data_IF_678571113777
#
_entry.id   IF_678571113777
#
_cell.length_a   1.000
_cell.length_b   1.000
_cell.length_c   1.000
_cell.angle_alpha   90.00
_cell.angle_beta   90.00
_cell.angle_gamma   90.00
#
_symmetry.space_group_name_H-M   'P 1'
#
loop_
_entity.id
_entity.type
_entity.pdbx_description
1 polymer ?
#
# COMPACT_ATOMS: atom_id res chain seq x y z
N UNK A 1 33.10 -26.63 -18.08
CA UNK A 1 34.35 -25.44 -18.58
C UNK A 1 34.42 -24.80 -17.81
N UNK A 2 35.95 -24.56 -17.20
CA UNK A 2 36.50 -24.24 -15.95
C UNK A 2 36.82 -22.64 -16.17
N UNK A 3 36.77 -21.44 -15.15
CA UNK A 3 37.06 -20.55 -15.49
C UNK A 3 37.71 -19.82 -13.97
N UNK A 4 38.61 -19.46 -14.11
CA UNK A 4 39.21 -19.15 -12.87
C UNK A 4 39.66 -17.69 -12.34
N UNK A 5 39.89 -17.64 -11.06
CA UNK A 5 39.59 -16.66 -10.45
C UNK A 5 40.90 -16.26 -10.74
N UNK A 6 41.14 -14.61 -10.28
CA UNK A 6 41.99 -13.90 -10.73
C UNK A 6 41.96 -13.07 -9.47
N UNK A 7 42.74 -12.90 -8.10
CA UNK A 7 42.77 -11.90 -7.25
C UNK A 7 44.04 -10.96 -7.03
N UNK A 8 43.48 -9.93 -6.99
CA UNK A 8 44.77 -8.79 -7.35
C UNK A 8 45.13 -8.43 -5.97
N UNK A 9 45.76 -8.05 -5.93
CA UNK A 9 46.23 -7.49 -4.13
C UNK A 9 46.90 -6.59 -4.42
N UNK A 10 46.24 -5.32 -3.58
CA UNK A 10 46.91 -4.04 -3.85
C UNK A 10 47.24 -3.55 -2.65
N UNK A 11 48.47 -3.67 -2.24
CA UNK A 11 49.24 -3.01 -0.75
C UNK A 11 49.34 -1.50 -0.66
N UNK A 12 49.33 -1.34 0.96
CA UNK A 12 49.87 -0.33 1.58
C UNK A 12 50.60 0.10 1.07
N UNK A 13 50.70 1.59 1.14
CA UNK A 13 51.54 2.64 1.68
C UNK A 13 51.46 3.81 2.99
N UNK A 14 51.74 3.45 3.88
CA UNK A 14 51.78 4.71 4.93
C UNK A 14 52.59 5.69 5.05
N UNK A 15 52.18 6.54 5.06
CA UNK A 15 53.56 8.11 5.43
C UNK A 15 52.88 8.92 6.57
N UNK A 16 53.53 8.47 7.70
CA UNK A 16 53.62 9.57 8.56
C UNK A 16 53.93 10.70 8.19
N UNK A 17 54.15 12.26 8.61
CA UNK A 17 55.16 12.94 9.37
C UNK A 17 54.54 13.89 10.00
N UNK A 18 55.27 14.13 11.04
CA UNK A 18 55.36 15.20 12.20
C UNK A 18 55.71 16.35 12.10
N UNK A 19 54.84 17.27 13.39
CA UNK A 19 55.43 18.13 14.29
C UNK A 19 55.78 19.62 13.64
N UNK A 20 55.52 20.44 14.06
CA UNK A 20 56.03 21.84 14.38
C UNK A 20 55.38 22.73 15.32
N UNK A 21 55.78 23.04 16.18
CA UNK A 21 55.59 23.77 17.44
C UNK A 21 56.41 25.07 16.90
N UNK A 22 55.56 26.49 16.84
CA UNK A 22 56.10 27.87 16.79
C UNK A 22 55.59 28.95 17.97
N UNK A 23 56.34 29.22 19.15
CA UNK A 23 55.63 30.23 19.55
C UNK A 23 56.32 31.16 19.18
N UNK A 24 55.41 32.87 18.83
CA UNK A 24 55.55 33.70 18.39
C UNK A 24 54.87 34.98 18.43
N UNK A 25 54.94 36.06 19.79
CA UNK A 25 54.78 36.82 20.22
C UNK A 25 54.43 38.13 19.26
N UNK A 26 53.02 38.91 19.35
CA UNK A 26 53.30 40.23 18.59
C UNK A 26 52.22 40.34 18.49
N UNK A 27 52.02 41.74 19.44
CA UNK A 27 50.57 42.59 19.53
C UNK A 27 50.73 43.46 18.01
N UNK A 28 49.61 43.92 17.39
CA UNK A 28 49.38 45.16 17.29
C UNK A 28 47.43 45.38 16.24
N UNK A 29 46.84 45.92 17.62
CA UNK A 29 45.96 46.95 16.13
C UNK A 29 45.03 46.26 15.20
N UNK A 30 43.35 46.08 15.22
CA UNK A 30 42.10 46.60 14.78
C UNK A 30 41.96 47.18 13.19
N UNK A 31 41.02 46.40 12.51
CA UNK A 31 40.52 46.93 12.07
C UNK A 31 38.43 46.37 12.33
N UNK A 32 37.57 47.40 11.62
CA UNK A 32 36.35 46.43 11.44
C UNK A 32 35.99 46.17 10.62
N UNK A 33 35.01 45.16 11.29
CA UNK A 33 33.31 45.11 10.61
C UNK A 33 33.29 44.23 9.46
N UNK A 34 33.26 42.89 9.15
CA UNK A 34 32.59 42.63 8.16
C UNK A 34 31.98 41.37 8.89
N UNK A 35 30.48 41.18 9.48
CA UNK A 35 29.97 39.97 10.15
C UNK A 35 28.88 39.42 9.10
N UNK A 36 29.54 38.65 7.85
CA UNK A 36 28.75 38.31 7.58
C UNK A 36 28.48 36.86 8.15
N UNK A 37 27.17 37.25 8.48
CA UNK A 37 25.84 36.61 9.14
C UNK A 37 25.81 34.59 8.15
N UNK A 38 26.51 34.22 7.76
CA UNK A 38 26.23 32.68 7.54
C UNK A 38 25.22 31.92 8.38
N UNK A 39 24.08 32.20 7.90
CA UNK A 39 23.08 31.39 8.05
C UNK A 39 23.62 30.16 7.91
N UNK A 40 24.31 29.86 9.35
CA UNK A 40 23.90 28.32 9.46
C UNK A 40 22.63 27.37 9.30
N UNK A 41 22.12 27.39 7.85
CA UNK A 41 21.39 25.95 7.72
C UNK A 41 21.75 25.04 8.26
N UNK A 42 21.32 24.89 9.92
CA UNK A 42 21.42 23.59 10.42
C UNK A 42 20.90 22.46 9.43
N UNK A 43 21.88 21.81 8.88
CA UNK A 43 21.14 20.65 8.74
C UNK A 43 21.11 19.67 9.89
N UNK A 44 20.31 19.37 10.50
CA UNK A 44 19.60 18.43 12.08
C UNK A 44 19.55 17.69 11.37
N UNK A 45 20.56 16.37 11.00
CA UNK A 45 19.96 15.09 10.25
C UNK A 45 19.21 14.64 11.49
N UNK A 46 17.73 14.60 10.55
CA UNK A 46 16.05 14.19 11.21
C UNK A 46 16.82 12.12 11.67
N UNK A 47 16.66 12.31 12.96
CA UNK A 47 16.83 10.67 13.58
C UNK A 47 15.37 10.10 14.59
N UNK A 48 15.07 8.81 14.91
CA UNK A 48 14.32 8.32 15.78
C UNK A 48 13.33 7.57 14.47
N UNK A 49 12.68 7.30 15.18
CA UNK A 49 11.37 6.36 14.38
C UNK A 49 9.74 6.53 14.43
N UNK A 50 9.35 5.99 13.57
CA UNK A 50 8.05 6.85 12.82
C UNK A 50 7.14 4.93 13.32
N UNK A 51 6.27 4.99 14.18
CA UNK A 51 5.63 3.91 14.82
C UNK A 51 4.34 3.60 13.85
N UNK A 52 4.61 2.48 12.87
CA UNK A 52 3.29 2.86 11.87
C UNK A 52 2.87 1.56 12.35
N UNK A 53 1.35 0.88 12.02
CA UNK A 53 0.76 -0.18 12.29
C UNK A 53 -0.80 -0.40 11.30
N UNK A 54 -1.28 -1.42 11.05
CA UNK A 54 -2.41 -1.58 10.64
C UNK A 54 -3.18 -2.56 9.75
N UNK A 55 -3.77 -1.79 8.69
CA UNK A 55 -3.74 -3.01 7.50
C UNK A 55 -2.93 -3.85 6.92
N UNK A 56 -3.58 -4.90 6.43
CA UNK A 56 -2.46 -5.56 5.44
C UNK A 56 -2.77 -5.09 4.09
N UNK A 57 -3.52 -4.70 4.12
CA UNK A 57 -4.04 -3.85 2.75
C UNK A 57 -3.24 -2.98 1.96
N UNK A 58 -3.05 -2.23 3.12
CA UNK A 58 -2.35 -0.79 3.11
C UNK A 58 -0.75 -1.04 2.84
N UNK A 59 -0.66 -1.86 3.95
CA UNK A 59 1.20 -2.59 4.27
C UNK A 59 1.49 -2.34 3.07
N UNK A 60 1.67 -3.10 2.02
CA UNK A 60 2.58 -2.46 0.48
C UNK A 60 2.64 -1.62 0.23
N UNK A 61 1.61 -0.70 0.07
CA UNK A 61 2.13 0.88 0.09
C UNK A 61 2.94 1.62 0.88
N UNK A 62 2.81 1.87 2.31
CA UNK A 62 3.33 1.77 3.31
C UNK A 62 4.79 1.31 3.42
N UNK A 63 5.19 0.27 3.26
CA UNK A 63 6.30 -0.90 3.11
C UNK A 63 7.07 -0.01 2.22
N UNK A 64 6.99 0.32 0.89
CA UNK A 64 7.63 0.85 -0.07
C UNK A 64 7.86 2.14 0.26
N UNK A 65 7.15 3.20 0.81
CA UNK A 65 7.16 4.77 1.44
C UNK A 65 8.58 4.44 2.31
N UNK A 66 8.33 3.48 3.00
CA UNK A 66 9.30 3.27 4.48
C UNK A 66 10.86 2.53 4.09
N UNK A 67 10.34 2.37 2.79
CA UNK A 67 12.03 1.69 2.25
C UNK A 67 12.71 3.00 1.39
N UNK A 68 11.67 3.95 0.43
CA UNK A 68 12.50 4.79 -0.21
C UNK A 68 12.75 6.10 1.04
N UNK A 69 11.52 6.14 1.93
CA UNK A 69 12.17 7.56 2.97
C UNK A 69 13.59 6.79 3.39
N UNK A 70 13.81 5.47 3.85
CA UNK A 70 15.10 5.21 4.75
C UNK A 70 16.15 5.20 3.50
N UNK A 71 16.64 5.31 2.35
CA UNK A 71 17.34 5.77 1.26
C UNK A 71 17.82 7.51 1.82
N UNK A 72 16.58 8.01 1.74
CA UNK A 72 16.41 9.31 2.05
C UNK A 72 17.13 10.24 3.90
N UNK A 73 16.74 9.47 4.03
CA UNK A 73 16.72 9.40 5.44
C UNK A 73 17.12 8.63 6.28
N UNK A 74 18.15 7.87 6.41
CA UNK A 74 19.06 6.78 6.97
C UNK A 74 19.22 6.65 8.63
N UNK A 75 19.26 7.78 9.06
CA UNK A 75 18.84 7.57 10.50
C UNK A 75 17.43 7.50 10.83
N UNK A 76 16.19 7.74 10.02
CA UNK A 76 14.67 7.39 10.82
C UNK A 76 14.63 6.00 10.49
N UNK A 77 13.73 5.59 11.47
CA UNK A 77 13.29 4.31 11.38
C UNK A 77 11.53 4.12 11.12
N UNK A 78 11.32 3.69 10.32
CA UNK A 78 10.20 3.62 9.89
C UNK A 78 9.31 2.10 9.49
N UNK A 79 9.56 0.99 10.37
CA UNK A 79 8.53 -0.22 10.69
C UNK A 79 7.54 -0.26 10.39
N UNK A 80 6.90 -0.61 9.62
CA UNK A 80 5.30 -1.01 9.11
C UNK A 80 5.11 -2.14 9.88
N UNK A 81 4.19 -1.92 10.61
CA UNK A 81 3.36 -3.67 11.16
C UNK A 81 2.19 -4.08 10.64
N UNK A 82 1.55 -4.92 10.80
CA UNK A 82 0.64 -5.27 9.99
C UNK A 82 -0.14 -6.31 10.99
N UNK A 83 -1.57 -5.75 11.75
CA UNK A 83 -1.90 -6.36 12.92
C UNK A 83 -3.74 -5.84 12.10
N UNK A 84 -4.23 -5.51 10.73
CA UNK A 84 -5.21 -5.33 10.07
C UNK A 84 -5.79 -4.14 10.96
N UNK A 85 -7.10 -3.62 9.86
CA UNK A 85 -7.12 -2.17 10.37
C UNK A 85 -7.36 -1.66 11.90
N UNK A 86 -8.29 -2.67 12.35
CA UNK A 86 -8.86 -2.69 13.55
C UNK A 86 -8.12 -2.77 14.99
N UNK A 87 -6.73 -3.98 14.42
CA UNK A 87 -5.28 -4.07 14.83
C UNK A 87 -4.40 -2.71 15.12
N UNK A 88 -4.62 -1.60 13.92
CA UNK A 88 -4.20 -0.81 13.70
C UNK A 88 -4.57 0.35 14.71
N UNK A 89 -5.89 0.79 14.69
CA UNK A 89 -6.54 1.86 15.53
C UNK A 89 -6.97 1.12 16.68
N UNK A 90 -6.61 0.08 17.45
CA UNK A 90 -6.59 -0.35 18.79
C UNK A 90 -4.66 0.48 19.12
N UNK A 91 -4.15 0.01 18.91
CA UNK A 91 -2.53 0.28 19.18
C UNK A 91 -2.70 2.10 18.91
N UNK A 92 -3.37 2.39 17.82
CA UNK A 92 -3.26 4.04 17.95
C UNK A 92 -3.92 4.96 18.93
N UNK A 93 -5.16 4.32 19.15
CA UNK A 93 -6.09 4.62 20.61
C UNK A 93 -5.08 4.43 21.47
N UNK A 94 -4.50 3.23 21.72
CA UNK A 94 -3.10 2.85 22.85
C UNK A 94 -1.93 4.12 22.84
N UNK A 95 -1.74 4.62 21.66
CA UNK A 95 -0.12 5.84 21.58
C UNK A 95 0.33 5.16 21.26
N UNK A 96 0.45 3.73 20.95
CA UNK A 96 1.74 2.87 20.51
C UNK A 96 2.20 2.95 19.36
N UNK A 97 1.46 3.96 18.70
CA UNK A 97 1.76 4.47 17.18
C UNK A 97 1.37 5.60 16.69
N UNK A 98 1.80 6.02 15.68
CA UNK A 98 2.25 7.78 15.25
C UNK A 98 1.08 7.27 13.84
N UNK A 99 0.73 6.50 13.47
CA UNK A 99 0.39 6.20 12.14
C UNK A 99 -0.50 5.29 12.20
N UNK A 100 -1.60 4.92 12.27
CA UNK A 100 -2.38 3.84 11.87
C UNK A 100 -3.29 3.88 10.32
N UNK A 101 -2.42 2.78 9.71
CA UNK A 101 -3.24 2.05 8.17
C UNK A 101 -4.75 1.35 8.58
N UNK A 102 -5.34 2.38 7.34
CA UNK A 102 -6.71 1.79 7.25
C UNK A 102 -6.82 1.40 5.74
N UNK A 103 -8.13 0.51 5.93
CA UNK A 103 -8.50 0.01 4.20
C UNK A 103 -10.02 0.25 4.20
N UNK A 104 -10.35 0.75 5.16
CA UNK A 104 -12.02 1.72 5.63
C UNK A 104 -12.09 3.29 6.49
N UNK A 105 -12.93 3.37 6.35
CA UNK A 105 -13.16 4.94 6.99
C UNK A 105 -13.36 4.29 8.64
N UNK A 106 -12.62 5.48 9.72
CA UNK A 106 -12.76 5.27 11.00
C UNK A 106 -14.32 4.95 11.27
N UNK A 107 -14.69 3.98 12.58
CA UNK A 107 -15.62 3.78 12.67
C UNK A 107 -15.91 4.58 14.19
N UNK A 108 -17.27 4.99 13.95
CA UNK A 108 -17.67 5.77 15.34
C UNK A 108 -17.13 5.27 16.47
N UNK A 109 -17.35 4.13 17.04
CA UNK A 109 -16.78 3.52 17.87
C UNK A 109 -15.51 4.11 18.55
N UNK A 110 -14.63 3.74 17.36
CA UNK A 110 -13.35 3.99 17.10
C UNK A 110 -12.52 5.29 17.47
N UNK A 111 -13.81 6.30 16.54
CA UNK A 111 -13.29 8.02 16.73
C UNK A 111 -13.75 8.34 18.23
N UNK A 112 -14.86 8.17 18.46
CA UNK A 112 -14.84 8.17 20.48
C UNK A 112 -14.19 7.54 21.50
N UNK A 113 -13.54 6.18 21.12
CA UNK A 113 -12.23 6.21 21.85
C UNK A 113 -11.42 6.74 21.87
N UNK A 114 -10.30 7.26 20.67
CA UNK A 114 -10.04 8.29 20.35
C UNK A 114 -10.04 9.70 20.87
N UNK A 115 -11.41 10.51 21.10
CA UNK A 115 -11.50 11.21 22.02
C UNK A 115 -11.68 11.32 23.49
N UNK A 116 -12.08 10.36 24.04
CA UNK A 116 -11.81 9.58 25.12
C UNK A 116 -10.58 9.80 25.84
N UNK A 117 -9.69 9.14 24.83
CA UNK A 117 -7.94 8.75 24.96
C UNK A 117 -7.10 10.83 24.79
N UNK A 118 -7.77 11.77 24.36
CA UNK A 118 -7.46 12.76 24.40
C UNK A 118 -6.50 13.35 22.85
N UNK A 119 -6.99 12.22 22.01
CA UNK A 119 -5.82 11.70 20.44
C UNK A 119 -6.68 12.37 19.26
N UNK A 120 -6.33 13.47 19.21
CA UNK A 120 -6.70 13.96 17.96
C UNK A 120 -5.86 13.53 16.27
N UNK A 121 -6.68 13.32 15.65
CA UNK A 121 -6.20 12.92 14.56
C UNK A 121 -5.79 13.61 13.24
N UNK A 122 -5.46 13.60 12.35
CA UNK A 122 -5.97 13.70 10.87
C UNK A 122 -6.03 12.61 10.33
N UNK A 123 -6.62 12.75 9.12
CA UNK A 123 -6.77 11.35 8.28
C UNK A 123 -6.16 11.87 6.93
N UNK A 124 -5.56 10.85 6.06
CA UNK A 124 -5.09 11.02 4.48
C UNK A 124 -6.01 10.01 3.97
N UNK A 125 -6.49 10.03 2.63
CA UNK A 125 -6.27 9.02 1.62
C UNK A 125 -5.27 8.89 0.62
N UNK A 126 -4.98 7.63 0.51
CA UNK A 126 -3.37 7.60 0.15
C UNK A 126 -3.65 6.92 -1.45
N UNK A 127 -4.28 5.98 -1.68
CA UNK A 127 -4.49 5.44 -2.44
C UNK A 127 -6.18 4.25 -2.84
N UNK A 128 -6.40 3.75 -4.18
CA UNK A 128 -7.62 3.27 -3.66
C UNK A 128 -7.25 1.26 -4.43
N UNK A 129 -8.07 0.95 -3.72
CA UNK A 129 -7.60 -0.79 -4.02
C UNK A 129 -9.20 -0.99 -4.83
N UNK A 130 -9.02 -1.52 -6.09
CA UNK A 130 -9.84 -2.63 -6.76
C UNK A 130 -10.02 -3.76 -7.09
N UNK A 131 -10.42 -4.93 -7.02
CA UNK A 131 -10.32 -5.71 -7.10
C UNK A 131 -10.69 -6.18 -8.59
N UNK A 132 -9.93 -6.47 -9.51
CA UNK A 132 -11.02 -7.46 -10.74
C UNK A 132 -10.89 -8.66 -10.79
N UNK A 133 -12.49 -9.43 -10.89
CA UNK A 133 -12.68 -10.65 -11.73
C UNK A 133 -12.57 -10.86 -12.65
N UNK A 134 -11.69 -12.19 -13.25
CA UNK A 134 -11.27 -12.16 -14.44
C UNK A 134 -11.67 -13.57 -15.11
N UNK A 135 -12.08 -13.82 -16.78
CA UNK A 135 -12.24 -15.40 -16.69
C UNK A 135 -11.25 -15.38 -17.72
N UNK A 136 -10.73 -16.28 -18.38
CA UNK A 136 -9.78 -16.71 -19.43
C UNK A 136 -10.96 -16.27 -20.95
N UNK A 137 -9.88 -15.37 -21.94
CA UNK A 137 -10.15 -14.39 -23.14
C UNK A 137 -11.27 -15.24 -23.85
N UNK A 138 -11.31 -16.63 -24.08
CA UNK A 138 -12.09 -17.20 -24.86
C UNK A 138 -13.43 -17.60 -24.35
N UNK A 139 -13.60 -17.44 -23.09
CA UNK A 139 -14.68 -17.26 -22.47
C UNK A 139 -16.13 -16.38 -22.60
N UNK A 140 -16.64 -16.39 -23.37
CA UNK A 140 -17.99 -16.10 -24.69
C UNK A 140 -19.28 -15.98 -23.51
N UNK A 141 -19.38 -16.99 -22.61
CA UNK A 141 -21.13 -16.73 -21.85
C UNK A 141 -20.90 -16.31 -20.87
N UNK A 142 -19.85 -15.90 -19.64
CA UNK A 142 -20.19 -14.82 -18.28
C UNK A 142 -19.97 -13.62 -18.91
N UNK A 143 -21.39 -12.72 -18.96
CA UNK A 143 -21.43 -11.71 -19.15
C UNK A 143 -21.21 -10.70 -18.53
N UNK A 144 -21.70 -11.37 -16.87
CA UNK A 144 -21.56 -10.54 -15.25
C UNK A 144 -21.84 -11.49 -14.47
N UNK A 145 -21.54 -10.98 -12.95
CA UNK A 145 -21.86 -11.98 -12.10
C UNK A 145 -21.97 -10.86 -10.76
N UNK A 146 -22.81 -11.68 -9.90
CA UNK A 146 -23.30 -10.77 -9.12
C UNK A 146 -22.40 -11.21 -7.90
N UNK A 147 -22.43 -10.40 -6.52
CA UNK A 147 -21.94 -10.65 -5.35
C UNK A 147 -22.00 -11.53 -4.82
N UNK A 148 -23.83 -12.49 -4.36
CA UNK A 148 -24.17 -14.36 -4.14
C UNK A 148 -23.24 -14.96 -5.21
N UNK A 149 -23.31 -14.60 -6.57
CA UNK A 149 -22.70 -15.82 -7.36
C UNK A 149 -21.26 -16.08 -7.12
N UNK A 150 -20.12 -14.78 -7.20
CA UNK A 150 -19.12 -14.81 -6.63
C UNK A 150 -18.84 -15.96 -4.99
N UNK A 151 -20.18 -14.90 -4.09
CA UNK A 151 -19.95 -15.42 -2.95
C UNK A 151 -20.05 -17.37 -3.01
N UNK A 152 -21.28 -17.67 -3.70
CA UNK A 152 -21.40 -18.76 -4.13
C UNK A 152 -20.48 -19.81 -4.50
N UNK A 153 -19.50 -18.68 -5.64
CA UNK A 153 -18.38 -19.88 -6.31
C UNK A 153 -17.42 -19.77 -5.21
N UNK A 154 -17.31 -19.25 -4.45
CA UNK A 154 -15.86 -19.03 -3.71
C UNK A 154 -16.01 -19.31 -2.31
N UNK A 155 -17.08 -20.00 -1.46
CA UNK A 155 -17.11 -20.58 -0.74
C UNK A 155 -16.65 -21.98 -0.88
N UNK A 156 -16.50 -22.64 0.47
CA UNK A 156 -16.27 -24.29 0.58
C UNK A 156 -17.58 -24.76 0.28
N UNK A 157 -18.36 -24.25 0.64
CA UNK A 157 -19.68 -24.77 1.13
C UNK A 157 -20.82 -24.71 -0.30
N UNK A 158 -20.26 -23.98 -1.40
CA UNK A 158 -21.29 -23.91 -2.39
C UNK A 158 -20.93 -24.35 -3.20
N UNK A 159 -20.29 -25.46 -3.66
CA UNK A 159 -21.02 -26.66 -4.08
C UNK A 159 -20.50 -26.71 -5.77
N UNK A 160 -19.48 -25.98 -6.09
CA UNK A 160 -19.52 -24.78 -7.41
C UNK A 160 -18.73 -25.97 -8.30
N UNK A 161 -18.60 -26.98 -8.95
CA UNK A 161 -17.78 -27.48 -9.65
C UNK A 161 -17.72 -26.99 -11.43
N UNK A 162 -19.25 -26.64 -12.05
CA UNK A 162 -19.53 -26.72 -13.34
C UNK A 162 -19.54 -25.03 -13.59
N UNK A 163 -19.80 -24.47 -14.45
CA UNK A 163 -20.09 -23.35 -14.71
C UNK A 163 -21.92 -23.18 -14.85
N UNK A 164 -22.65 -24.53 -15.19
CA UNK A 164 -24.11 -24.69 -14.75
C UNK A 164 -24.50 -24.88 -13.49
N UNK A 165 -23.66 -25.14 -12.44
CA UNK A 165 -23.69 -24.68 -11.29
C UNK A 165 -24.00 -23.41 -10.72
N UNK A 166 -22.97 -22.44 -11.35
CA UNK A 166 -23.51 -21.01 -10.80
C UNK A 166 -24.64 -20.58 -11.26
N UNK A 167 -24.72 -20.58 -12.66
CA UNK A 167 -26.23 -20.29 -13.75
C UNK A 167 -27.08 -21.23 -14.32
N UNK A 168 -28.48 -21.27 -14.61
CA UNK A 168 -28.55 -21.99 -15.32
C UNK A 168 -28.44 -21.68 -16.56
N UNK A 169 -28.77 -22.63 -17.88
CA UNK A 169 -27.94 -22.28 -19.05
C UNK A 169 -26.71 -22.16 -19.37
N UNK A 170 -26.20 -21.79 -18.30
CA UNK A 170 -24.31 -22.08 -18.64
C UNK A 170 -23.74 -23.43 -18.64
N UNK A 171 -22.84 -23.43 -19.49
CA UNK A 171 -22.10 -24.36 -19.87
C UNK A 171 -21.42 -26.07 -18.98
N UNK A 172 -21.59 -26.94 -18.61
CA UNK A 172 -21.55 -28.13 -18.12
C UNK A 172 -20.22 -28.15 -18.26
N UNK A 173 -19.13 -27.41 -18.19
CA UNK A 173 -17.88 -27.57 -18.03
C UNK A 173 -17.11 -26.73 -16.97
N UNK A 174 -16.06 -28.02 -16.64
CA UNK A 174 -15.22 -27.41 -15.00
C UNK A 174 -15.07 -26.13 -15.09
N UNK A 175 -15.03 -25.41 -13.52
CA UNK A 175 -14.55 -24.06 -13.30
C UNK A 175 -13.14 -24.43 -12.71
N UNK A 176 -12.46 -23.63 -13.10
CA UNK A 176 -11.09 -23.30 -12.05
C UNK A 176 -10.56 -22.04 -11.78
N UNK A 177 -10.10 -22.06 -10.31
CA UNK A 177 -10.11 -20.68 -9.75
C UNK A 177 -9.14 -20.25 -9.38
N UNK A 178 -8.56 -19.36 -9.09
CA UNK A 178 -7.61 -18.87 -9.04
C UNK A 178 -7.43 -17.76 -8.05
N UNK A 179 -6.49 -17.74 -7.09
CA UNK A 179 -6.97 -16.56 -5.51
C UNK A 179 -5.45 -16.01 -5.35
N UNK A 180 -5.47 -14.66 -4.68
CA UNK A 180 -4.45 -14.38 -4.24
C UNK A 180 -4.03 -15.51 -3.35
N UNK A 181 -2.93 -15.12 -2.28
CA UNK A 181 -2.63 -16.30 -1.08
C UNK A 181 -3.39 -15.34 0.45
N UNK A 182 -2.97 -16.25 1.27
CA UNK A 182 -3.64 -15.75 2.58
C UNK A 182 -2.29 -14.74 3.16
N UNK A 183 -1.38 -14.15 2.83
CA UNK A 183 -0.63 -13.25 3.18
C UNK A 183 -0.91 -11.86 2.28
N UNK A 184 -2.08 -11.97 1.48
CA UNK A 184 -2.16 -10.69 0.32
C UNK A 184 -3.47 -10.12 1.03
N UNK A 185 -3.00 -8.44 1.32
CA UNK A 185 -4.16 -8.00 1.13
C UNK A 185 -5.71 -7.96 0.66
N UNK A 186 -5.80 -8.03 -0.59
CA UNK A 186 -6.53 -8.72 -1.86
C UNK A 186 -7.33 -9.84 -1.69
N UNK A 187 -6.79 -10.67 -1.12
CA UNK A 187 -7.08 -11.77 0.08
C UNK A 187 -7.91 -11.70 1.26
N UNK A 188 -7.92 -10.52 1.70
CA UNK A 188 -8.10 -10.67 2.92
C UNK A 188 -9.25 -9.67 2.80
N UNK A 189 -9.64 -8.96 1.66
CA UNK A 189 -10.35 -7.85 1.59
C UNK A 189 -11.39 -8.62 0.58
N UNK A 190 -10.92 -9.72 0.12
CA UNK A 190 -12.39 -10.45 -0.80
C UNK A 190 -12.81 -11.17 0.03
N UNK A 191 -12.12 -11.68 1.54
CA UNK A 191 -12.82 -12.65 2.21
C UNK A 191 -13.78 -11.58 3.12
N UNK A 192 -13.54 -10.14 3.28
CA UNK A 192 -14.25 -9.62 3.87
C UNK A 192 -15.73 -9.71 3.33
N UNK A 193 -15.34 -9.26 1.73
CA UNK A 193 -16.71 -8.28 1.19
C UNK A 193 -17.34 -9.43 0.72
N UNK A 194 -16.66 -10.56 0.12
CA UNK A 194 -17.43 -11.56 -0.70
C UNK A 194 -17.78 -12.14 -0.28
N UNK A 195 -16.89 -13.03 0.88
CA UNK A 195 -17.11 -14.32 1.65
C UNK A 195 -17.71 -13.98 3.11
N UNK A 196 -17.66 -13.05 3.63
CA UNK A 196 -18.29 -12.55 5.15
C UNK A 196 -17.78 -13.20 6.15
N UNK A 197 -16.59 -13.70 5.88
CA UNK A 197 -15.79 -14.22 7.45
C UNK A 197 -15.92 -15.88 7.04
N UNK A 198 -16.63 -16.26 5.46
CA UNK A 198 -16.80 -18.01 5.33
C UNK A 198 -15.47 -18.15 4.91
N UNK A 199 -15.70 -19.49 5.10
CA UNK A 199 -14.27 -20.44 4.47
C UNK A 199 -14.20 -20.69 3.22
N UNK A 200 -13.01 -20.00 2.67
CA UNK A 200 -12.73 -20.04 1.34
C UNK A 200 -12.80 -21.39 0.70
N UNK A 201 -13.13 -21.88 -0.54
CA UNK A 201 -12.95 -23.09 -0.74
C UNK A 201 -11.27 -23.55 -1.25
N UNK A 202 -11.14 -25.16 -0.69
CA UNK A 202 -10.01 -24.94 -0.77
C UNK A 202 -9.30 -26.09 -2.01
N UNK A 203 -9.92 -26.03 -3.06
CA UNK A 203 -9.75 -26.43 -4.51
C UNK A 203 -9.39 -24.95 -5.32
N UNK A 204 -9.00 -24.24 -5.29
CA UNK A 204 -8.07 -22.98 -5.18
C UNK A 204 -7.01 -23.14 -5.79
N UNK A 205 -6.53 -22.41 -6.35
CA UNK A 205 -5.04 -22.08 -6.70
C UNK A 205 -4.79 -20.79 -6.39
N UNK A 206 -3.70 -21.06 -5.62
CA UNK A 206 -3.13 -19.85 -4.15
C UNK A 206 -1.82 -19.38 -4.40
N UNK A 207 -1.95 -17.85 -4.97
CA UNK A 207 -0.78 -17.92 -5.26
C UNK A 207 -0.66 -16.16 -4.44
N UNK A 208 0.86 -16.21 -3.60
CA UNK A 208 1.27 -14.39 -3.39
C UNK A 208 1.77 -14.09 -4.97
N UNK A 209 1.77 -14.66 -5.66
CA UNK A 209 2.49 -13.84 -7.36
C UNK A 209 0.97 -13.93 -8.34
N UNK A 210 0.62 -12.16 -8.26
CA UNK A 210 -0.64 -12.28 -8.86
C UNK A 210 -0.04 -12.29 -10.38
N UNK A 211 1.11 -12.11 -10.85
CA UNK A 211 1.13 -13.16 -12.11
C UNK A 211 0.93 -14.88 -12.63
N UNK A 212 0.96 -15.05 -11.46
CA UNK A 212 0.98 -16.36 -11.32
C UNK A 212 -0.37 -16.59 -11.38
N UNK A 213 -1.35 -15.94 -10.83
CA UNK A 213 -2.46 -16.56 -10.90
C UNK A 213 -3.23 -15.85 -12.52
N UNK A 214 -2.66 -14.62 -13.43
CA UNK A 214 -2.90 -14.17 -14.51
C UNK A 214 -2.39 -15.31 -15.24
N UNK A 215 -1.44 -16.02 -15.31
CA UNK A 215 -1.17 -16.66 -16.14
C UNK A 215 -1.70 -18.28 -16.06
N UNK A 216 -2.54 -18.28 -14.91
CA UNK A 216 -3.52 -19.75 -14.73
C UNK A 216 -4.56 -19.86 -15.51
N UNK A 217 -5.21 -18.06 -15.17
CA UNK A 217 -6.38 -17.97 -16.05
C UNK A 217 -6.32 -18.02 -17.31
N UNK A 218 -5.47 -17.36 -17.49
CA UNK A 218 -5.10 -17.53 -19.28
C UNK A 218 -4.56 -19.17 -19.64
N UNK A 219 -4.30 -19.42 -19.41
CA UNK A 219 -3.95 -21.14 -19.78
C UNK A 219 -4.73 -22.08 -19.73
N UNK A 220 -6.05 -21.56 -18.76
CA UNK A 220 -7.10 -22.37 -18.29
C UNK A 220 -8.64 -21.97 -18.75
N UNK A 221 -9.28 -22.51 -20.05
CA UNK A 221 -10.62 -22.19 -20.47
C UNK A 221 -11.68 -21.69 -19.36
N UNK A 222 -11.62 -23.02 -18.51
CA UNK A 222 -12.74 -23.00 -17.12
C UNK A 222 -12.15 -22.09 -16.13
N UNK A 223 -10.46 -21.00 -16.45
CA UNK A 223 -10.24 -20.54 -15.21
C UNK A 223 -11.46 -19.23 -15.21
N UNK A 224 -11.21 -18.71 -13.80
CA UNK A 224 -11.57 -17.42 -12.85
C UNK A 224 -10.48 -17.34 -12.20
N UNK A 225 -10.05 -16.10 -11.82
CA UNK A 225 -9.96 -15.41 -11.40
C UNK A 225 -10.22 -14.11 -10.46
N UNK A 226 -9.35 -13.61 -9.52
CA UNK A 226 -9.53 -12.24 -9.08
C UNK A 226 -7.99 -12.09 -8.53
N UNK A 227 -7.69 -10.24 -8.51
CA UNK A 227 -6.49 -10.15 -8.06
C UNK A 227 -6.20 -8.44 -8.39
N UNK A 228 -5.36 -7.94 -8.18
CA UNK A 228 -5.38 -6.14 -8.20
C UNK A 228 -5.78 -5.75 -9.77
N UNK A 229 -6.33 -4.72 -9.57
CA UNK A 229 -6.68 -4.19 -10.95
C UNK A 229 -6.00 -3.63 -11.80
N UNK A 230 -4.85 -3.08 -11.29
CA UNK A 230 -3.77 -3.18 -12.01
C UNK A 230 -2.93 -4.16 -13.00
N UNK A 231 -3.01 -5.53 -12.63
CA UNK A 231 -2.60 -6.68 -13.24
C UNK A 231 -3.46 -6.79 -14.12
N UNK A 232 -5.02 -6.62 -14.17
CA UNK A 232 -5.89 -6.34 -15.20
C UNK A 232 -5.52 -5.91 -16.35
N UNK A 233 -5.53 -4.26 -15.75
CA UNK A 233 -5.00 -3.31 -16.80
C UNK A 233 -3.51 -3.58 -18.14
N UNK A 234 -2.51 -4.48 -17.05
CA UNK A 234 -1.29 -5.35 -18.01
C UNK A 234 -1.73 -5.99 -18.68
N UNK A 235 -2.75 -6.61 -18.14
CA UNK A 235 -3.20 -8.11 -19.15
C UNK A 235 -4.41 -8.18 -19.76
N UNK A 236 -4.98 -7.22 -20.27
CA UNK A 236 -6.69 -6.73 -20.62
C UNK A 236 -6.43 -7.71 -21.94
N UNK A 237 -5.56 -7.86 -23.10
CA UNK A 237 -5.40 -8.05 -24.17
C UNK A 237 -5.45 -9.77 -24.07
N UNK A 238 -5.45 -10.14 -23.11
CA UNK A 238 -5.48 -11.95 -22.61
C UNK A 238 -6.30 -12.40 -21.57
N UNK A 239 -6.84 -11.62 -21.07
CA UNK A 239 -7.96 -12.06 -20.11
C UNK A 239 -9.09 -10.96 -20.44
N UNK A 240 -10.74 -11.94 -19.92
CA UNK A 240 -11.63 -11.17 -19.91
C UNK A 240 -12.50 -10.71 -18.51
N UNK A 241 -12.03 -9.56 -18.44
CA UNK A 241 -12.48 -8.93 -16.91
C UNK A 241 -14.30 -9.29 -16.73
N UNK A 242 -15.22 -9.14 -15.95
CA UNK A 242 -16.17 -9.51 -15.44
C UNK A 242 -16.81 -8.03 -15.02
N UNK A 243 -17.87 -7.82 -15.26
CA UNK A 243 -18.44 -6.71 -14.49
C UNK A 243 -19.23 -7.54 -13.26
N UNK A 244 -19.26 -6.83 -12.25
CA UNK A 244 -20.04 -6.99 -11.07
C UNK A 244 -20.88 -6.36 -10.96
N UNK A 245 -22.16 -6.59 -11.07
CA UNK A 245 -23.55 -6.12 -10.28
C UNK A 245 -23.41 -5.30 -8.97
N UNK A 246 -23.41 -4.55 -8.57
CA UNK A 246 -23.38 -3.56 -7.61
C UNK A 246 -24.95 -3.40 -6.91
N UNK A 247 -25.44 -2.84 -5.56
CA UNK A 247 -25.68 -2.83 -5.09
C UNK A 247 -27.47 -2.07 -5.62
N UNK A 248 -27.27 -1.22 -6.99
CA UNK A 248 -28.33 -0.59 -7.37
C UNK A 248 -28.27 -1.41 -8.36
N UNK A 249 -28.29 -2.66 -8.95
CA UNK A 249 -28.55 -3.78 -9.63
C UNK A 249 -27.93 -3.30 -11.26
N UNK A 250 -26.84 -2.65 -11.26
CA UNK A 250 -26.16 -2.29 -12.51
C UNK A 250 -25.06 -2.95 -12.86
N UNK A 251 -24.43 -3.82 -13.56
CA UNK A 251 -23.03 -4.38 -14.08
C UNK A 251 -22.23 -2.94 -14.42
N UNK A 252 -21.72 -3.28 -13.24
CA UNK A 252 -20.33 -2.48 -13.49
C UNK A 252 -18.86 -3.05 -13.99
N UNK A 253 -17.99 -2.40 -15.01
CA UNK A 253 -17.04 -2.72 -15.24
C UNK A 253 -15.96 -1.86 -14.38
N UNK A 254 -14.54 -2.63 -13.93
CA UNK A 254 -13.57 -1.87 -13.23
C UNK A 254 -12.86 -1.44 -13.91
N UNK A 255 -12.68 0.20 -14.01
CA UNK A 255 -12.37 0.68 -14.66
C UNK A 255 -11.68 2.19 -13.83
N UNK A 256 -10.40 3.07 -13.81
CA UNK A 256 -10.59 3.85 -13.09
C UNK A 256 -11.13 4.84 -12.38
N UNK A 257 -12.33 5.25 -13.17
CA UNK A 257 -13.20 5.96 -13.05
C UNK A 257 -14.32 5.75 -11.78
N UNK A 258 -14.39 4.24 -12.32
CA UNK A 258 -15.99 3.52 -11.92
C UNK A 258 -14.99 3.03 -10.15
N UNK A 259 -14.17 2.98 -10.03
CA UNK A 259 -13.20 2.37 -8.80
C UNK A 259 -13.13 3.75 -7.84
N UNK A 260 -13.01 4.66 -8.66
CA UNK A 260 -12.45 5.82 -7.51
C UNK A 260 -13.51 6.63 -6.97
N UNK A 261 -14.69 6.66 -8.19
CA UNK A 261 -15.92 7.36 -7.67
C UNK A 261 -17.36 6.23 -6.95
N UNK A 262 -16.43 4.87 -6.44
CA UNK A 262 -17.59 3.97 -5.86
C UNK A 262 -18.33 3.50 -6.60
N UNK A 263 -18.28 3.54 -7.56
CA UNK A 263 -19.47 3.19 -8.13
C UNK A 263 -19.13 1.21 -8.47
N UNK A 264 -18.36 1.14 -8.64
CA UNK A 264 -17.60 -0.40 -8.88
C UNK A 264 -17.64 -1.28 -7.44
N UNK A 265 -18.98 -0.75 -6.70
CA UNK A 265 -18.57 -1.52 -4.93
C UNK A 265 -19.54 -3.12 -5.24
N UNK A 266 -18.93 -4.11 -4.03
CA UNK A 266 -17.90 -3.56 -2.88
C UNK A 266 -16.44 -3.78 -3.51
N UNK A 267 -16.35 -4.28 -4.27
CA UNK A 267 -14.68 -4.43 -4.98
C UNK A 267 -13.81 -3.28 -5.39
N UNK A 268 -13.82 -2.24 -4.82
CA UNK A 268 -13.25 -0.78 -4.78
C UNK A 268 -13.64 -0.26 -3.56
N UNK A 269 -12.50 0.35 -3.04
CA UNK A 269 -12.59 0.75 -1.50
C UNK A 269 -11.12 1.97 -1.64
N UNK A 270 -11.28 3.58 -0.91
CA UNK A 270 -10.21 3.82 -0.53
C UNK A 270 -9.18 3.28 0.61
N UNK A 271 -8.44 3.60 0.37
CA UNK A 271 -6.94 3.55 1.41
C UNK A 271 -6.47 4.52 2.27
N UNK A 272 -6.39 4.62 3.15
CA UNK A 272 -5.74 5.48 4.67
C UNK A 272 -4.98 5.12 5.35
N UNK A 273 -4.50 6.67 5.79
CA UNK A 273 -3.89 6.31 7.05
C UNK A 273 -3.96 7.09 8.16
N UNK A 274 -4.11 7.02 9.11
CA UNK A 274 -4.17 8.15 10.47
C UNK A 274 -3.11 8.49 11.16
N UNK A 275 -2.82 9.94 10.97
CA UNK A 275 -1.57 10.00 11.69
C UNK A 275 -2.12 11.28 13.27
N UNK A 276 -1.67 10.75 14.48
CA UNK A 276 -1.43 11.67 15.11
C UNK A 276 -0.70 12.85 15.48
N UNK A 277 -2.11 13.76 15.61
CA UNK A 277 -1.62 15.80 15.33
C UNK A 277 -0.12 15.86 16.59
N UNK A 278 -0.28 15.51 17.64
CA UNK A 278 0.83 15.16 18.81
C UNK A 278 2.34 14.62 17.91
N UNK A 279 1.90 13.82 17.50
CA UNK A 279 3.39 13.30 16.17
C UNK A 279 3.06 13.58 15.67
N UNK A 280 2.40 14.66 14.80
CA UNK A 280 2.89 15.82 13.60
C UNK A 280 3.63 17.01 14.25
N UNK A 281 3.06 17.78 15.12
CA UNK A 281 4.06 18.93 15.44
C UNK A 281 5.16 18.72 16.38
N UNK A 282 5.24 17.18 17.15
CA UNK A 282 6.13 17.24 18.69
C UNK A 282 7.34 16.46 17.43
N UNK A 283 7.10 15.72 16.59
CA UNK A 283 8.15 14.51 16.06
C UNK A 283 8.99 15.00 14.37
N UNK A 284 9.77 15.93 14.65
CA UNK A 284 9.76 16.39 13.11
C UNK A 284 9.85 14.84 12.09
N UNK A 285 10.18 13.52 12.13
CA UNK A 285 10.81 12.97 11.81
C UNK A 285 9.56 12.30 10.91
N UNK A 286 8.20 12.30 11.62
CA UNK A 286 7.21 11.71 11.49
C UNK A 286 6.13 12.95 10.42
N UNK A 287 6.25 14.16 10.71
CA UNK A 287 6.28 15.01 9.77
C UNK A 287 6.91 14.74 8.22
N UNK A 288 7.88 15.08 8.62
CA UNK A 288 8.74 14.21 7.01
C UNK A 288 8.36 12.71 6.50
N UNK A 289 8.18 12.11 7.27
CA UNK A 289 7.28 10.83 6.36
C UNK A 289 6.57 10.50 5.81
N UNK A 290 5.23 11.35 6.30
CA UNK A 290 4.00 11.71 6.05
C UNK A 290 4.27 12.65 4.60
N UNK A 291 4.99 13.45 4.96
CA UNK A 291 4.85 14.62 3.43
C UNK A 291 5.96 13.87 2.68
N UNK A 292 6.88 12.99 2.51
CA UNK A 292 7.27 12.21 1.84
C UNK A 292 6.51 11.38 1.19
N UNK A 293 5.32 10.60 2.15
CA UNK A 293 4.30 9.32 1.58
C UNK A 293 3.25 10.30 0.81
N UNK A 294 2.89 11.61 0.78
CA UNK A 294 1.91 11.78 0.34
C UNK A 294 2.09 12.55 -1.38
N UNK A 295 3.94 13.16 -1.35
CA UNK A 295 4.85 13.50 -2.36
C UNK A 295 5.03 12.25 -3.68
N UNK A 296 5.03 11.08 -2.91
CA UNK A 296 5.70 9.77 -3.64
C UNK A 296 4.57 8.64 -3.95
N UNK A 297 3.59 8.82 -2.77
CA UNK A 297 2.39 8.06 -2.67
C UNK A 297 1.66 7.57 -4.03
N UNK A 298 1.71 8.40 -4.99
CA UNK A 298 1.12 8.06 -6.37
C UNK A 298 2.13 6.87 -6.86
N UNK A 299 3.15 7.48 -7.18
CA UNK A 299 4.06 6.34 -8.10
C UNK A 299 4.14 4.98 -7.53
N UNK A 300 4.19 4.97 -5.51
CA UNK A 300 4.56 3.76 -5.28
C UNK A 300 3.01 3.11 -5.18
N UNK A 301 2.18 3.91 -4.70
CA UNK A 301 0.92 2.74 -5.20
C UNK A 301 0.62 1.82 -6.53
N UNK A 302 1.08 3.04 -7.79
CA UNK A 302 1.19 2.26 -8.82
C UNK A 302 2.38 1.36 -9.16
N UNK A 303 3.46 0.95 -8.80
CA UNK A 303 4.41 0.29 -8.35
C UNK A 303 4.01 -0.97 -7.74
N UNK A 304 3.11 -1.18 -6.76
CA UNK A 304 2.63 -2.08 -5.63
C UNK A 304 1.16 -2.41 -5.99
N UNK A 305 0.71 -2.23 -7.67
CA UNK A 305 -0.34 -2.67 -7.41
C UNK A 305 -1.41 -1.83 -7.61
N UNK A 306 -1.63 -0.88 -6.83
CA UNK A 306 -2.68 0.08 -6.17
C UNK A 306 -3.27 0.86 -7.09
N UNK A 307 -4.37 1.87 -7.34
CA UNK A 307 -4.38 3.15 -8.05
C UNK A 307 -4.22 4.09 -7.45
N UNK A 308 -3.59 4.89 -7.92
CA UNK A 308 -3.04 6.26 -7.32
C UNK A 308 -4.70 7.30 -7.65
N UNK A 309 -4.92 8.89 -6.42
CA UNK A 309 -5.24 9.44 -5.91
C UNK A 309 -4.90 10.74 -7.19
N UNK A 310 -6.00 11.19 -8.08
CA UNK A 310 -5.57 12.17 -8.35
C UNK A 310 -4.50 12.97 -7.88
N UNK A 311 -3.83 14.06 -8.81
CA UNK A 311 -2.52 15.30 -8.23
C UNK A 311 -2.96 16.22 -7.45
N UNK A 312 -4.60 16.24 -8.14
CA UNK A 312 -5.29 17.76 -7.20
C UNK A 312 -5.60 17.07 -5.94
N UNK A 313 -5.56 15.74 -5.68
CA UNK A 313 -6.06 15.40 -4.49
C UNK A 313 -4.82 15.24 -3.17
N UNK A 314 -3.67 14.83 -4.37
CA UNK A 314 -2.44 14.93 -3.25
C UNK A 314 -1.96 15.98 -2.60
N UNK A 315 -2.28 16.60 -3.80
CA UNK A 315 -1.95 18.26 -3.74
C UNK A 315 -3.00 18.89 -2.25
N UNK A 316 -3.94 18.71 -2.37
CA UNK A 316 -5.08 19.14 -1.23
C UNK A 316 -4.89 18.21 0.27
N UNK A 317 -4.07 16.94 0.00
CA UNK A 317 -3.65 16.49 1.59
C UNK A 317 -2.61 17.11 2.18
N UNK A 318 -1.60 17.54 0.93
CA UNK A 318 -0.45 18.15 1.52
C UNK A 318 -0.69 19.51 1.67
N UNK A 319 -1.32 20.33 1.16
CA UNK A 319 -1.97 21.43 2.20
C UNK A 319 -2.58 21.47 3.30
N UNK A 320 -3.46 20.34 3.49
CA UNK A 320 -3.91 19.72 5.02
C UNK A 320 -2.79 19.70 5.92
N UNK A 321 -1.72 18.78 5.51
CA UNK A 321 -0.40 18.48 6.50
C UNK A 321 0.14 20.02 7.08
N UNK A 322 0.29 20.87 6.20
CA UNK A 322 0.97 22.04 6.32
C UNK A 322 0.27 22.74 7.38
N UNK A 323 -1.56 23.01 7.05
CA UNK A 323 -2.14 23.45 8.23
C UNK A 323 -2.07 23.02 9.36
N UNK A 324 -2.10 21.67 10.00
CA UNK A 324 -1.96 20.94 10.84
C UNK A 324 -0.73 20.90 11.74
N UNK A 325 0.33 21.36 10.93
CA UNK A 325 1.22 21.51 11.43
C UNK A 325 1.72 22.82 11.87
N UNK A 326 1.17 23.17 12.02
CA UNK A 326 1.47 25.32 12.67
C UNK A 326 0.66 25.12 13.68
#
# INVERSE_FOLDING_TARGET
>A
MKWKSAFATVALSSALLFAGCGNGDGSAKGNENNTSKVEETSNDKLTGSVGIDGSSTVFPIMEAVSEEFAAEQPDVKAPVGVSGTGGGFKKFIAGETDISNASRPIKDEEEKLLEEAGIDYTEFEIAYDGISVVVNKDNDFVDQLTIDELKKMWLEDGNVKTWADVRDGWPKEPVTFFSPGTDSGTYDYWNEVILEDGQMRKDATLSEDDNVLVQGVMGDKGGIGFFGFSYYVENKDNLKVVPIVNSKGEAVTPDHDTIMNGVYEPLSRPLYFYVSNEALTGKPQVYEYVKFALENAGTLAEEVGYISLKDDEYKAALEKLEEVSK
#
